data_IF_926078292681
#
_entry.id   IF_926078292681
#
_cell.length_a   1.000
_cell.length_b   1.000
_cell.length_c   1.000
_cell.angle_alpha   90.00
_cell.angle_beta   90.00
_cell.angle_gamma   90.00
#
_symmetry.space_group_name_H-M   'P 1'
#
loop_
_entity.id
_entity.type
_entity.pdbx_description
1 polymer ?
#
# COMPACT_ATOMS: atom_id res chain seq x y z
N UNK A 1 -4.23 -9.89 -13.87
CA UNK A 1 -3.06 -10.58 -13.44
C UNK A 1 -2.29 -9.85 -12.55
N UNK A 2 -1.71 -10.27 -11.49
CA UNK A 2 -0.56 -9.37 -10.92
C UNK A 2 0.25 -9.72 -10.21
N UNK A 3 1.49 -9.05 -9.43
CA UNK A 3 2.35 -9.38 -8.97
C UNK A 3 2.59 -8.63 -7.50
N UNK A 4 2.99 -9.32 -6.41
CA UNK A 4 3.53 -8.97 -5.26
C UNK A 4 5.11 -8.78 -5.31
N UNK A 5 5.18 -7.41 -4.76
CA UNK A 5 6.95 -7.03 -4.50
C UNK A 5 6.94 -6.31 -3.24
N UNK A 6 7.63 -7.06 -2.18
CA UNK A 6 7.95 -6.85 -1.01
C UNK A 6 9.17 -6.28 -0.54
N UNK A 7 9.44 -4.89 -0.37
CA UNK A 7 10.72 -4.89 0.03
C UNK A 7 11.26 -4.59 1.15
N UNK A 8 11.82 -5.30 2.67
CA UNK A 8 12.20 -4.81 3.65
C UNK A 8 13.11 -4.07 4.34
N UNK A 9 12.58 -3.34 4.95
CA UNK A 9 13.20 -1.92 5.29
C UNK A 9 14.46 -3.18 6.13
N UNK A 10 15.08 -3.98 6.25
CA UNK A 10 15.78 -4.91 7.45
C UNK A 10 15.03 -4.48 8.56
N UNK A 11 13.82 -5.23 8.61
CA UNK A 11 13.15 -5.47 10.13
C UNK A 11 14.13 -6.32 10.93
N UNK A 12 13.75 -6.39 12.30
CA UNK A 12 14.41 -6.75 13.04
C UNK A 12 13.15 -7.81 13.78
N UNK A 13 11.91 -7.90 13.41
CA UNK A 13 11.09 -8.63 14.60
C UNK A 13 10.85 -9.86 14.44
N UNK A 14 11.44 -9.96 12.73
CA UNK A 14 11.10 -11.40 12.11
C UNK A 14 10.53 -11.59 10.81
N UNK A 15 10.05 -10.40 10.02
CA UNK A 15 9.39 -9.98 9.08
C UNK A 15 9.78 -10.58 7.86
N UNK A 16 11.48 -10.99 7.80
CA UNK A 16 12.03 -11.32 6.67
C UNK A 16 12.06 -12.82 6.63
N UNK A 17 11.44 -13.36 7.93
CA UNK A 17 11.40 -14.38 7.76
C UNK A 17 9.97 -15.60 7.23
N UNK A 18 9.10 -14.77 7.73
CA UNK A 18 8.08 -14.79 7.42
C UNK A 18 7.29 -14.74 5.10
N UNK A 19 8.37 -13.16 5.48
CA UNK A 19 8.41 -13.11 3.76
C UNK A 19 9.23 -14.14 3.02
N UNK A 20 10.37 -14.77 3.73
CA UNK A 20 10.69 -15.70 2.62
C UNK A 20 9.92 -17.12 2.74
N UNK A 21 9.03 -17.44 3.90
CA UNK A 21 7.81 -18.59 4.32
C UNK A 21 7.19 -18.23 3.20
N UNK A 22 6.33 -16.68 3.38
CA UNK A 22 4.77 -16.93 2.36
C UNK A 22 5.64 -17.04 0.56
N UNK A 23 7.46 -16.69 0.73
CA UNK A 23 7.51 -16.43 -1.16
C UNK A 23 7.58 -18.23 -1.50
N UNK A 24 8.27 -18.97 -0.76
CA UNK A 24 7.82 -20.34 -0.89
C UNK A 24 6.73 -20.87 -1.30
N UNK A 25 5.46 -20.03 -0.74
CA UNK A 25 4.19 -20.73 -0.58
C UNK A 25 3.13 -19.84 -2.00
N UNK A 26 3.78 -18.98 -2.62
CA UNK A 26 2.93 -17.73 -3.12
C UNK A 26 3.73 -17.71 -4.16
N UNK A 27 3.95 -17.74 -5.65
CA UNK A 27 4.82 -17.60 -6.91
C UNK A 27 4.57 -16.06 -7.08
N UNK A 28 3.77 -15.69 -7.14
CA UNK A 28 3.48 -14.04 -7.14
C UNK A 28 4.18 -13.53 -6.78
N UNK A 29 4.64 -13.80 -5.26
CA UNK A 29 5.59 -12.78 -4.07
C UNK A 29 7.24 -13.39 -4.76
N UNK A 30 7.82 -11.63 -4.67
CA UNK A 30 8.94 -11.27 -5.38
C UNK A 30 9.18 -10.18 -3.79
N UNK A 31 10.46 -10.86 -3.31
CA UNK A 31 10.80 -10.19 -1.79
C UNK A 31 12.71 -9.47 -2.40
N UNK A 32 12.50 -8.21 -1.40
CA UNK A 32 13.88 -7.56 -1.72
C UNK A 32 14.06 -6.98 -0.23
N UNK A 33 15.46 -6.39 0.18
CA UNK A 33 15.95 -6.04 0.85
C UNK A 33 16.62 -4.62 0.93
N UNK A 34 16.36 -3.87 1.53
CA UNK A 34 17.09 -1.93 1.88
C UNK A 34 17.05 -1.34 2.71
N UNK A 35 17.81 -1.24 3.28
CA UNK A 35 17.86 -0.64 5.10
C UNK A 35 17.91 0.70 4.59
N UNK A 36 17.69 1.34 3.76
CA UNK A 36 17.71 2.80 3.91
C UNK A 36 16.41 3.98 4.12
N UNK A 37 15.37 3.85 3.30
CA UNK A 37 13.82 4.33 3.71
C UNK A 37 13.25 3.87 2.42
N UNK A 38 11.70 4.53 3.04
CA UNK A 38 10.60 3.96 1.96
C UNK A 38 11.00 4.49 1.41
N UNK A 39 11.34 5.41 0.33
CA UNK A 39 11.23 5.93 -0.90
C UNK A 39 12.19 5.10 -1.62
N UNK A 40 13.57 4.79 -0.99
CA UNK A 40 14.39 3.76 -1.94
C UNK A 40 14.10 2.14 -1.93
N UNK A 41 12.85 1.85 -1.24
CA UNK A 41 12.12 0.54 -1.07
C UNK A 41 11.11 0.26 -2.17
N UNK A 42 10.70 1.82 -2.44
CA UNK A 42 9.46 1.93 -3.96
C UNK A 42 10.12 2.22 -5.26
N UNK A 43 11.34 2.66 -4.99
CA UNK A 43 12.05 2.74 -6.20
C UNK A 43 12.30 1.12 -6.68
N UNK A 44 12.99 0.47 -5.52
CA UNK A 44 13.47 -1.42 -6.04
C UNK A 44 12.11 -1.79 -6.31
N UNK A 45 11.24 -1.42 -5.85
CA UNK A 45 9.68 -1.87 -6.24
C UNK A 45 9.60 -2.00 -7.91
N UNK A 46 9.42 -0.53 -8.03
CA UNK A 46 8.96 0.36 -9.26
C UNK A 46 10.07 -0.71 -10.30
N UNK A 47 11.87 -0.59 -10.25
CA UNK A 47 12.27 -1.17 -10.73
C UNK A 47 12.42 -2.71 -11.37
N UNK A 48 11.79 -3.42 -10.60
CA UNK A 48 11.73 -4.74 -10.39
C UNK A 48 9.93 -4.93 -10.72
N UNK A 49 9.55 -4.19 -10.68
CA UNK A 49 7.70 -4.41 -11.65
C UNK A 49 7.79 -4.86 -13.09
N UNK A 50 6.88 -5.82 -13.50
CA UNK A 50 6.71 -5.99 -14.79
C UNK A 50 5.18 -5.42 -15.27
N UNK A 51 4.30 -5.28 -14.80
CA UNK A 51 2.81 -4.70 -14.85
C UNK A 51 2.75 -2.92 -15.47
N UNK A 52 2.31 -2.90 -16.61
CA UNK A 52 1.63 -2.04 -16.53
C UNK A 52 1.27 -0.57 -16.16
N UNK A 53 1.23 -0.98 -14.43
CA UNK A 53 0.77 -0.32 -13.49
C UNK A 53 1.45 -0.83 -12.33
N UNK A 54 1.71 0.46 -11.35
CA UNK A 54 2.16 -0.40 -10.04
C UNK A 54 1.12 0.67 -9.04
N UNK A 55 0.95 -0.48 -8.20
CA UNK A 55 -0.25 0.13 -7.32
C UNK A 55 0.69 -0.19 -6.04
N UNK A 56 0.70 1.05 -5.03
CA UNK A 56 1.30 0.71 -3.34
C UNK A 56 0.40 0.63 -2.47
N UNK A 57 0.91 -0.38 -1.72
CA UNK A 57 0.25 -0.41 0.04
C UNK A 57 1.13 -0.31 0.64
N UNK A 58 0.77 -0.02 1.87
CA UNK A 58 1.57 -0.33 2.95
C UNK A 58 1.55 -1.36 4.20
N UNK A 59 2.63 -1.80 4.53
CA UNK A 59 2.72 -2.95 5.38
C UNK A 59 1.83 -2.86 6.45
N UNK A 60 1.20 -2.63 7.00
CA UNK A 60 -0.19 -2.49 7.83
C UNK A 60 -1.31 -1.63 7.16
N UNK A 61 -1.28 -1.97 5.96
CA UNK A 61 -2.73 -1.86 5.18
C UNK A 61 -3.61 -3.23 4.59
N UNK A 62 -4.78 -3.08 4.55
CA UNK A 62 -5.60 -4.34 4.48
C UNK A 62 -6.23 -3.52 2.93
N UNK A 63 -6.24 -4.53 1.81
CA UNK A 63 -6.65 -3.99 0.47
C UNK A 63 -8.30 -4.67 0.77
N UNK A 64 -9.45 -3.70 -0.12
CA UNK A 64 -10.82 -4.02 -0.26
C UNK A 64 -10.58 -5.45 -1.23
N UNK A 65 -11.35 -6.37 -0.81
CA UNK A 65 -11.51 -7.58 -2.11
C UNK A 65 -11.39 -6.82 -3.91
N UNK A 66 -11.64 -6.05 -3.95
CA UNK A 66 -12.26 -5.11 -5.54
C UNK A 66 -10.76 -4.28 -5.37
N UNK A 67 -9.77 -3.85 -4.96
CA UNK A 67 -9.06 -2.72 -4.90
C UNK A 67 -8.28 -2.72 -6.55
N UNK A 68 -7.78 -4.05 -6.69
CA UNK A 68 -7.10 -3.65 -8.04
C UNK A 68 -7.80 -3.40 -9.32
N UNK A 69 -9.03 -4.35 -9.10
CA UNK A 69 -10.41 -4.63 -10.04
C UNK A 69 -10.65 -2.90 -10.30
N UNK A 70 -11.25 -2.44 -8.78
CA UNK A 70 -11.65 -0.46 -9.47
C UNK A 70 -10.49 0.55 -9.70
N UNK A 71 -9.01 0.34 -9.25
CA UNK A 71 -8.17 0.45 -10.01
C UNK A 71 -8.13 1.00 -11.39
N UNK A 72 -7.85 -0.34 -12.07
CA UNK A 72 -7.49 -0.77 -12.89
C UNK A 72 -9.22 -0.42 -13.94
N UNK A 73 -10.48 -0.45 -13.61
CA UNK A 73 -11.62 -0.10 -14.09
C UNK A 73 -11.67 1.52 -14.26
N UNK A 74 -11.03 2.22 -13.32
CA UNK A 74 -10.80 3.83 -12.84
C UNK A 74 -9.50 4.26 -14.16
N UNK A 75 -8.65 3.39 -14.09
CA UNK A 75 -7.73 3.77 -15.52
C UNK A 75 -8.18 3.92 -16.76
N UNK A 76 -9.18 2.69 -16.53
CA UNK A 76 -9.60 2.48 -18.39
C UNK A 76 -10.65 3.45 -18.61
N UNK A 77 -11.49 3.62 -17.72
CA UNK A 77 -13.04 4.99 -17.86
C UNK A 77 -12.26 6.37 -17.87
N UNK A 78 -11.06 6.72 -17.22
CA UNK A 78 -11.05 8.16 -17.24
C UNK A 78 -9.44 8.30 -18.01
N UNK A 79 -8.43 7.58 -18.24
CA UNK A 79 -7.36 7.71 -19.28
C UNK A 79 -6.38 8.65 -18.20
N UNK A 80 -6.64 8.20 -16.88
CA UNK A 80 -5.53 9.44 -15.43
C UNK A 80 -4.18 8.16 -16.08
N UNK A 81 -3.15 9.53 -15.46
CA UNK A 81 -1.76 8.96 -15.66
C UNK A 81 -1.29 8.33 -13.88
N UNK A 82 -2.63 8.20 -12.98
CA UNK A 82 -2.46 7.58 -11.59
C UNK A 82 -3.91 8.04 -11.03
N UNK A 83 -4.18 6.90 -10.39
CA UNK A 83 -5.59 7.07 -9.50
C UNK A 83 -5.13 6.62 -8.14
N UNK A 84 -6.05 7.06 -7.17
CA UNK A 84 -6.08 6.70 -5.60
C UNK A 84 -7.34 6.53 -5.57
N UNK A 85 -7.36 6.35 -4.19
CA UNK A 85 -8.47 5.94 -3.14
C UNK A 85 -8.41 6.18 -1.70
N UNK A 86 -9.32 6.28 -1.04
CA UNK A 86 -9.63 6.93 0.43
C UNK A 86 -8.59 5.31 1.35
N UNK A 87 -7.98 6.06 2.40
CA UNK A 87 -7.66 5.40 3.39
C UNK A 87 -8.95 5.30 4.26
N UNK A 88 -9.52 3.97 4.30
CA UNK A 88 -10.83 4.03 4.77
C UNK A 88 -10.54 3.05 6.44
N UNK A 89 -10.67 3.65 8.21
CA UNK A 89 -10.94 2.68 8.66
C UNK A 89 -11.78 1.57 8.71
N UNK A 90 -10.83 0.31 9.23
CA UNK A 90 -11.78 -1.11 10.03
C UNK A 90 -12.77 -0.49 10.46
N UNK A 91 -14.46 -1.31 10.31
CA UNK A 91 -15.90 -0.57 10.80
C UNK A 91 -15.35 -1.16 12.56
N UNK A 92 -14.54 -1.98 12.94
CA UNK A 92 -14.15 -2.64 14.21
C UNK A 92 -12.81 -1.81 15.00
N UNK A 93 -12.61 -0.52 14.21
CA UNK A 93 -10.96 0.42 14.64
C UNK A 93 -11.72 0.51 15.98
N UNK A 94 -10.47 0.57 16.69
CA UNK A 94 -10.62 0.84 18.25
C UNK A 94 -10.73 2.42 18.18
N UNK A 95 -11.08 3.47 19.58
CA UNK A 95 -11.01 4.31 19.88
C UNK A 95 -9.97 5.39 19.46
N UNK A 96 -8.77 4.41 19.97
CA UNK A 96 -7.19 5.09 19.36
C UNK A 96 -7.58 5.63 17.88
N UNK A 97 -7.77 4.59 17.25
CA UNK A 97 -7.63 4.70 15.25
C UNK A 97 -8.72 5.43 14.69
N UNK A 98 -9.80 5.52 15.74
CA UNK A 98 -10.75 6.72 15.42
C UNK A 98 -10.27 8.03 15.65
N UNK A 99 -9.51 7.82 16.45
CA UNK A 99 -9.61 9.65 16.99
C UNK A 99 -8.00 10.01 16.18
N UNK A 100 -7.22 8.81 15.53
CA UNK A 100 -5.90 9.02 14.90
C UNK A 100 -6.40 9.49 13.11
N UNK A 101 -7.82 8.79 13.02
CA UNK A 101 -8.03 8.93 11.63
C UNK A 101 -8.84 10.35 11.42
N UNK A 102 -9.41 10.87 12.65
CA UNK A 102 -10.24 12.05 12.85
C UNK A 102 -9.18 13.33 12.43
N UNK A 103 -8.35 13.05 13.50
CA UNK A 103 -6.72 13.82 12.64
C UNK A 103 -6.38 13.98 11.95
N UNK A 104 -5.98 13.27 11.32
CA UNK A 104 -5.18 12.75 9.78
C UNK A 104 -6.33 13.25 8.63
N UNK A 105 -7.87 13.37 8.67
CA UNK A 105 -8.22 13.88 8.00
C UNK A 105 -8.89 15.22 8.29
N UNK A 106 -8.56 15.90 8.92
CA UNK A 106 -8.74 17.58 9.41
C UNK A 106 -7.99 18.21 8.65
N UNK A 107 -8.34 19.41 8.43
CA UNK A 107 -7.69 20.76 7.77
C UNK A 107 -6.09 20.95 8.17
N UNK A 108 -6.11 20.63 9.64
CA UNK A 108 -4.38 20.56 10.06
C UNK A 108 -3.56 19.66 9.64
N UNK A 109 -4.00 18.06 9.49
CA UNK A 109 -3.09 17.50 8.85
C UNK A 109 -2.85 17.30 7.67
N UNK A 110 -4.30 17.54 6.73
CA UNK A 110 -4.19 17.69 5.38
C UNK A 110 -3.94 18.78 4.76
N UNK A 111 -3.25 20.04 5.03
CA UNK A 111 -2.43 21.02 4.73
C UNK A 111 -3.84 22.13 4.29
N UNK A 112 -4.50 22.16 5.15
CA UNK A 112 -5.72 23.00 4.87
C UNK A 112 -6.98 22.63 4.09
N UNK A 113 -7.07 21.21 3.30
CA UNK A 113 -7.79 20.62 2.57
C UNK A 113 -8.49 19.64 3.74
N UNK A 114 -10.10 19.61 3.47
CA UNK A 114 -10.57 18.59 4.30
C UNK A 114 -10.54 16.93 3.40
N UNK A 115 -10.17 16.42 3.47
CA UNK A 115 -10.08 15.09 2.75
C UNK A 115 -10.91 14.19 2.63
N UNK A 116 -12.09 14.08 1.88
CA UNK A 116 -12.86 13.22 2.10
C UNK A 116 -12.78 11.62 2.41
N UNK A 117 -12.07 11.25 2.47
CA UNK A 117 -11.64 10.09 2.17
C UNK A 117 -11.59 8.95 3.91
N UNK A 118 -12.38 9.67 4.46
CA UNK A 118 -13.46 9.47 5.76
C UNK A 118 -14.65 8.89 5.66
#
# INVERSE_FOLDING_TARGET
KYEIIVVDGFSTDGTWAILQELKKRNPLLKIFRDPTNAAAGRNIGIRNAKGGYVAFIDGDALADTNWLENISKTFDKVGAIGVGGPDLLPPDSTYKSKAIGMIMTSPLASGGWFNPSV
#
